data_IF_554554910225
#
_entry.id   IF_554554910225
#
_cell.length_a   1.000
_cell.length_b   1.000
_cell.length_c   1.000
_cell.angle_alpha   90.00
_cell.angle_beta   90.00
_cell.angle_gamma   90.00
#
_symmetry.space_group_name_H-M   'P 1'
#
loop_
_entity.id
_entity.type
_entity.pdbx_description
1 polymer ?
#
# COMPACT_ATOMS: atom_id res chain seq x y z
N UNK A 1 26.73 -29.22 -22.52
CA UNK A 1 26.13 -28.11 -23.06
C UNK A 1 24.94 -28.02 -22.31
N UNK A 2 23.97 -27.35 -21.26
CA UNK A 2 23.38 -27.28 -20.22
C UNK A 2 22.55 -25.98 -21.09
N UNK A 3 21.24 -26.54 -21.70
CA UNK A 3 20.37 -25.71 -22.40
C UNK A 3 19.87 -24.81 -21.38
N UNK A 4 20.27 -23.24 -21.42
CA UNK A 4 19.44 -22.50 -20.76
C UNK A 4 18.14 -22.23 -21.58
N UNK A 5 17.08 -22.99 -20.18
CA UNK A 5 15.88 -22.69 -20.66
C UNK A 5 15.45 -21.22 -20.52
N UNK A 6 14.85 -20.64 -21.01
CA UNK A 6 14.30 -19.40 -21.15
C UNK A 6 13.30 -19.01 -20.08
N UNK A 7 13.51 -18.50 -18.77
CA UNK A 7 12.29 -18.69 -18.48
C UNK A 7 11.48 -17.81 -18.66
N UNK A 8 9.99 -18.22 -18.45
CA UNK A 8 8.81 -17.47 -19.05
C UNK A 8 8.72 -16.96 -18.11
N UNK A 9 7.62 -15.29 -18.03
CA UNK A 9 7.51 -14.58 -16.90
C UNK A 9 6.52 -15.29 -15.91
N UNK A 10 6.23 -16.34 -16.24
CA UNK A 10 5.44 -17.31 -15.51
C UNK A 10 6.27 -17.99 -14.25
N UNK A 11 7.43 -18.08 -14.86
CA UNK A 11 8.47 -18.73 -13.70
C UNK A 11 9.25 -17.73 -12.97
N UNK A 12 9.31 -16.72 -12.96
CA UNK A 12 9.54 -15.67 -12.06
C UNK A 12 8.78 -15.72 -10.67
N UNK A 13 8.97 -15.57 -9.33
CA UNK A 13 7.68 -14.99 -8.31
C UNK A 13 7.34 -13.78 -8.31
N UNK A 14 6.32 -13.33 -7.72
CA UNK A 14 5.71 -12.17 -7.55
C UNK A 14 6.72 -11.46 -6.66
N UNK A 15 6.76 -10.44 -6.42
CA UNK A 15 7.39 -9.77 -5.31
C UNK A 15 7.00 -8.13 -5.41
N UNK A 16 6.43 -8.47 -4.00
CA UNK A 16 6.01 -7.28 -3.52
C UNK A 16 7.30 -6.13 -2.44
N UNK A 17 7.03 -4.60 -3.12
CA UNK A 17 7.66 -3.89 -2.02
C UNK A 17 7.01 -2.80 -1.12
N UNK A 18 6.94 -2.52 -0.17
CA UNK A 18 6.22 -1.73 0.63
C UNK A 18 7.29 -0.78 1.46
N UNK A 19 7.44 0.42 0.82
CA UNK A 19 8.29 1.62 1.29
C UNK A 19 7.67 2.64 2.83
N UNK A 20 7.72 2.01 3.55
CA UNK A 20 7.10 2.45 4.78
C UNK A 20 7.96 3.30 6.13
N UNK A 21 7.76 4.50 6.36
CA UNK A 21 8.24 5.27 7.45
C UNK A 21 8.78 4.40 8.69
N UNK A 22 8.69 3.16 9.10
CA UNK A 22 8.98 2.42 9.95
C UNK A 22 9.58 1.55 9.53
N UNK A 23 9.38 0.62 8.75
CA UNK A 23 10.32 -0.02 8.20
C UNK A 23 10.19 -0.19 6.28
N UNK A 24 10.94 -0.68 5.57
CA UNK A 24 10.84 -1.13 4.15
C UNK A 24 11.05 -2.72 4.15
N UNK A 25 9.83 -3.31 3.64
CA UNK A 25 9.51 -4.85 3.46
C UNK A 25 9.06 -5.16 2.08
N UNK A 26 9.60 -6.25 2.06
CA UNK A 26 9.75 -7.11 0.83
C UNK A 26 8.70 -8.62 0.64
N UNK A 27 7.86 -8.80 0.23
CA UNK A 27 7.41 -10.64 -0.02
C UNK A 27 7.52 -10.96 -1.35
N UNK A 28 8.14 -11.91 -1.42
CA UNK A 28 8.04 -12.85 -2.31
C UNK A 28 6.80 -14.10 -2.04
N UNK A 29 6.06 -14.23 -3.29
CA UNK A 29 5.18 -14.77 -3.27
C UNK A 29 5.12 -15.47 -4.70
N UNK A 30 4.39 -16.84 -4.65
CA UNK A 30 3.99 -17.79 -6.20
C UNK A 30 2.32 -17.87 -5.86
N UNK A 31 1.45 -17.82 -7.03
CA UNK A 31 0.37 -18.42 -7.30
C UNK A 31 0.19 -20.12 -7.43
N UNK A 32 -0.56 -20.10 -6.38
CA UNK A 32 -0.78 -21.83 -6.50
C UNK A 32 -2.35 -22.61 -6.60
N UNK A 33 -2.89 -21.07 -6.41
CA UNK A 33 -4.30 -21.38 -7.39
C UNK A 33 -5.02 -20.00 -7.33
N UNK A 34 -5.89 -19.85 -8.02
CA UNK A 34 -6.83 -18.34 -8.08
C UNK A 34 -6.99 -17.84 -6.95
N UNK A 35 -6.65 -16.70 -7.03
CA UNK A 35 -6.67 -15.62 -5.34
C UNK A 35 -5.73 -16.84 -4.26
N UNK A 36 -5.15 -17.97 -4.39
CA UNK A 36 -4.32 -18.07 -3.34
C UNK A 36 -2.81 -18.37 -3.61
N UNK A 37 -2.18 -17.57 -2.50
CA UNK A 37 -0.57 -17.66 -2.80
C UNK A 37 0.12 -18.55 -1.79
N UNK A 38 1.52 -18.43 -1.93
CA UNK A 38 2.37 -19.20 -1.34
C UNK A 38 3.25 -18.32 -1.16
N UNK A 39 3.90 -17.77 0.29
CA UNK A 39 4.95 -16.98 0.65
C UNK A 39 5.60 -17.46 0.60
N UNK A 40 6.84 -17.10 -0.42
CA UNK A 40 7.96 -18.20 -0.32
C UNK A 40 9.26 -17.44 0.26
N UNK A 41 9.13 -16.14 0.96
CA UNK A 41 9.84 -15.26 2.06
C UNK A 41 9.53 -14.05 1.89
N UNK A 42 10.06 -13.68 3.21
CA UNK A 42 9.53 -11.91 3.86
C UNK A 42 10.95 -10.99 4.35
N UNK A 43 11.49 -10.00 3.94
CA UNK A 43 12.39 -9.82 4.24
C UNK A 43 12.02 -8.03 4.88
N UNK A 44 12.37 -7.48 6.04
CA UNK A 44 11.93 -6.56 7.06
C UNK A 44 13.60 -5.45 7.01
N UNK A 45 13.44 -4.27 6.67
CA UNK A 45 14.55 -3.39 7.39
C UNK A 45 13.78 -1.93 7.63
N UNK A 46 13.72 -1.96 9.09
CA UNK A 46 13.91 -1.17 9.91
C UNK A 46 14.72 0.29 9.86
N UNK A 47 13.63 1.30 9.47
CA UNK A 47 14.40 2.76 9.32
C UNK A 47 15.15 2.59 10.62
N UNK A 48 16.38 3.07 10.66
CA UNK A 48 17.23 3.93 11.54
C UNK A 48 16.82 5.00 11.80
N UNK A 49 17.64 5.86 12.82
CA UNK A 49 17.83 7.39 12.88
C UNK A 49 19.45 7.37 12.17
N UNK A 50 19.33 8.67 11.83
CA UNK A 50 20.58 8.87 10.63
C UNK A 50 20.53 8.39 9.52
N UNK A 51 19.88 6.91 8.94
CA UNK A 51 19.30 6.09 7.72
C UNK A 51 17.90 6.15 7.28
N UNK A 52 17.13 7.41 8.14
CA UNK A 52 16.09 7.75 7.36
C UNK A 52 15.63 8.05 5.71
N UNK A 53 15.15 6.91 5.01
CA UNK A 53 14.78 6.95 3.77
C UNK A 53 13.48 7.42 3.16
N UNK A 54 12.40 7.20 4.17
CA UNK A 54 10.88 7.51 4.29
C UNK A 54 10.47 8.22 5.09
N UNK A 55 9.85 9.08 4.48
CA UNK A 55 9.04 10.34 5.92
C UNK A 55 7.46 10.62 5.12
N UNK A 56 6.70 9.73 6.11
CA UNK A 56 5.61 10.31 6.17
C UNK A 56 4.62 9.60 4.86
N UNK A 57 5.09 8.25 4.68
CA UNK A 57 5.19 7.75 3.39
C UNK A 57 5.91 8.14 2.12
N UNK A 58 6.94 8.96 2.27
CA UNK A 58 7.38 9.84 0.92
C UNK A 58 8.68 9.51 0.96
N UNK A 59 9.35 9.01 -0.38
CA UNK A 59 10.97 8.59 -0.30
C UNK A 59 11.22 10.29 -0.22
N UNK A 60 11.94 10.91 0.74
CA UNK A 60 12.95 12.10 1.20
C UNK A 60 14.68 11.83 0.49
N UNK A 61 15.16 10.89 0.24
CA UNK A 61 16.46 10.44 0.50
C UNK A 61 16.35 9.30 -0.90
N UNK A 62 16.68 9.23 -1.78
CA UNK A 62 16.59 8.60 -3.24
C UNK A 62 18.34 7.73 -2.49
N UNK A 63 19.05 8.10 -2.21
CA UNK A 63 20.40 7.67 -3.07
C UNK A 63 20.56 6.34 -1.37
N UNK A 64 19.64 6.76 -0.41
CA UNK A 64 19.44 5.89 1.15
C UNK A 64 18.43 4.66 0.49
N UNK A 65 17.30 5.55 -0.07
CA UNK A 65 16.57 4.32 -0.40
C UNK A 65 16.78 3.29 -1.55
N UNK A 66 17.40 3.93 -2.52
CA UNK A 66 18.33 2.51 -3.45
C UNK A 66 19.04 1.99 -3.00
N UNK A 67 20.19 1.99 -1.57
CA UNK A 67 20.70 1.32 -0.92
C UNK A 67 19.83 -0.23 -0.24
N UNK A 68 18.84 0.46 0.37
CA UNK A 68 17.95 -0.28 0.99
C UNK A 68 16.90 -1.29 0.30
N UNK A 69 16.43 -0.94 -1.14
CA UNK A 69 15.86 -2.02 -2.19
C UNK A 69 17.02 -2.64 -2.22
N UNK A 70 18.18 -2.26 -2.83
CA UNK A 70 19.01 -3.34 -3.19
C UNK A 70 19.61 -4.62 -2.37
N UNK A 71 19.70 -3.75 -1.23
CA UNK A 71 19.89 -4.70 -0.08
C UNK A 71 18.76 -6.09 0.46
N UNK A 72 17.31 -5.01 0.34
CA UNK A 72 16.30 -6.05 0.64
C UNK A 72 16.26 -7.21 -0.42
N UNK A 73 16.33 -6.72 -1.68
CA UNK A 73 15.78 -7.25 -2.67
C UNK A 73 16.99 -8.99 -2.61
N UNK A 74 18.34 -8.37 -2.62
CA UNK A 74 19.61 -9.28 -2.88
C UNK A 74 19.21 -10.51 -1.33
N UNK A 75 18.53 -10.06 -0.07
CA UNK A 75 18.55 -10.95 1.13
C UNK A 75 17.24 -11.89 0.89
N UNK A 76 16.23 -11.01 0.25
CA UNK A 76 15.25 -12.03 0.07
C UNK A 76 14.99 -12.97 -1.26
N UNK A 77 16.35 -12.80 -2.58
CA UNK A 77 16.46 -13.31 -3.47
C UNK A 77 17.62 -14.38 -2.70
N UNK A 78 18.34 -14.24 -2.01
CA UNK A 78 19.28 -15.63 -1.04
C UNK A 78 18.16 -16.41 -0.19
N UNK A 79 17.32 -15.93 0.49
CA UNK A 79 16.22 -16.68 1.52
C UNK A 79 15.43 -17.45 0.85
N UNK A 80 14.88 -17.02 -1.08
CA UNK A 80 14.06 -18.39 -1.50
C UNK A 80 15.01 -18.89 -2.70
N UNK A 81 16.60 -18.57 -2.23
CA UNK A 81 16.87 -19.52 -3.13
C UNK A 81 17.76 -19.34 -5.27
N UNK A 82 17.24 -17.92 -5.52
CA UNK A 82 17.24 -17.68 -6.30
C UNK A 82 18.50 -16.51 -6.51
N UNK A 83 18.85 -16.16 -7.65
CA UNK A 83 20.29 -15.60 -7.82
C UNK A 83 20.35 -14.25 -7.68
N UNK A 84 19.22 -13.30 -8.41
CA UNK A 84 18.59 -11.91 -8.47
C UNK A 84 16.90 -12.39 -8.52
N UNK A 85 16.30 -10.95 -7.51
CA UNK A 85 15.11 -10.77 -8.11
C UNK A 85 14.99 -9.31 -8.79
N UNK A 86 15.18 -8.91 -9.71
CA UNK A 86 15.50 -7.75 -11.12
C UNK A 86 14.07 -6.65 -10.45
N UNK A 87 12.64 -7.40 -10.70
CA UNK A 87 11.91 -6.63 -10.63
C UNK A 87 10.83 -6.69 -9.43
N UNK A 88 10.15 -5.44 -9.22
CA UNK A 88 9.19 -6.00 -7.99
C UNK A 88 7.99 -4.87 -8.60
N UNK A 89 7.06 -5.62 -7.83
CA UNK A 89 5.41 -4.51 -7.45
C UNK A 89 5.96 -3.40 -6.24
N UNK A 90 5.00 -2.24 -6.67
CA UNK A 90 4.93 -1.12 -5.07
C UNK A 90 3.83 -0.85 -5.10
N UNK A 91 3.72 -0.79 -3.64
CA UNK A 91 2.58 -0.08 -2.96
C UNK A 91 2.40 1.34 -2.75
N UNK A 92 2.22 1.94 -3.24
CA UNK A 92 2.74 3.74 -3.31
C UNK A 92 1.32 4.39 -2.64
N UNK A 93 1.85 5.05 -1.56
CA UNK A 93 1.04 5.88 -0.86
C UNK A 93 1.93 7.22 -0.26
N UNK A 94 1.52 7.99 0.70
CA UNK A 94 2.19 9.36 1.26
C UNK A 94 1.23 10.27 0.99
N UNK A 95 1.82 11.42 2.12
CA UNK A 95 1.36 12.72 2.56
C UNK A 95 0.37 13.03 1.96
N UNK A 96 0.87 13.60 0.83
CA UNK A 96 0.25 14.49 -0.24
C UNK A 96 -1.15 13.68 -1.56
N UNK A 97 -1.06 12.55 -1.24
CA UNK A 97 -2.23 12.11 -2.04
C UNK A 97 -3.77 12.01 -2.11
N UNK A 98 -4.22 12.41 -2.96
CA UNK A 98 -5.54 13.14 -3.05
C UNK A 98 -6.35 12.43 -3.94
N UNK A 99 -7.34 12.42 -3.97
CA UNK A 99 -8.23 11.77 -5.40
C UNK A 99 -9.07 12.60 -6.30
N UNK A 100 -8.18 12.20 -7.35
CA UNK A 100 -9.93 13.28 -8.55
C UNK A 100 -10.67 12.53 -9.46
N UNK A 101 -11.96 12.56 -10.02
CA UNK A 101 -12.48 11.52 -10.67
C UNK A 101 -11.93 12.32 -12.19
N UNK A 102 -11.84 11.57 -13.21
CA UNK A 102 -11.73 11.74 -14.97
C UNK A 102 -11.54 10.85 -15.77
N UNK A 103 -12.55 11.09 -16.71
CA UNK A 103 -12.96 10.41 -18.12
C UNK A 103 -11.96 10.55 -19.21
N UNK A 104 -12.28 9.49 -19.85
CA UNK A 104 -12.19 9.85 -21.26
C UNK A 104 -12.94 8.81 -22.25
N UNK A 105 -13.39 9.80 -23.46
CA UNK A 105 -14.20 8.98 -24.50
C UNK A 105 -14.14 8.90 -25.67
N UNK A 106 -13.78 8.38 -26.59
CA UNK A 106 -13.79 7.20 -27.23
C UNK A 106 -15.07 7.20 -28.47
N UNK A 107 -15.13 7.85 -30.15
CA UNK A 107 -15.95 6.99 -30.52
C UNK A 107 -15.04 6.33 -32.00
N UNK A 108 -15.47 5.56 -31.83
CA UNK A 108 -14.95 4.62 -33.22
C UNK A 108 -15.14 4.39 -34.42
N UNK A 109 -16.41 5.08 -35.25
CA UNK A 109 -17.24 5.39 -35.71
C UNK A 109 -18.10 4.42 -36.52
N UNK A 110 -18.41 3.08 -35.77
CA UNK A 110 -18.75 1.40 -35.94
C UNK A 110 -18.36 0.90 -34.87
N UNK A 111 -19.20 0.06 -34.29
CA UNK A 111 -19.10 -1.11 -33.61
C UNK A 111 -17.82 -1.52 -33.86
N UNK A 112 -17.11 -2.05 -32.65
CA UNK A 112 -15.43 -2.43 -33.20
C UNK A 112 -14.67 -3.70 -31.26
N UNK A 113 -14.38 -4.41 -31.73
CA UNK A 113 -13.90 -4.94 -30.33
C UNK A 113 -12.81 -3.50 -29.31
N UNK A 114 -12.99 -3.54 -28.45
CA UNK A 114 -12.34 -2.94 -27.45
C UNK A 114 -11.31 -3.57 -27.13
N UNK A 115 -9.56 -3.72 -27.64
CA UNK A 115 -9.01 -3.90 -27.71
C UNK A 115 -8.31 -3.38 -26.23
N UNK A 116 -7.46 -3.99 -25.42
CA UNK A 116 -6.98 -3.61 -24.52
C UNK A 116 -5.50 -2.20 -24.38
N UNK A 117 -4.92 -2.16 -25.90
CA UNK A 117 -4.63 -1.20 -26.30
C UNK A 117 -5.49 0.16 -26.79
N UNK A 118 -6.92 0.61 -26.61
CA UNK A 118 -7.61 1.59 -26.96
C UNK A 118 -8.17 1.93 -25.42
N UNK A 119 -7.96 0.80 -24.84
CA UNK A 119 -7.76 1.20 -22.54
C UNK A 119 -6.94 1.71 -22.40
N UNK A 120 -5.94 1.23 -22.74
CA UNK A 120 -4.35 1.57 -22.26
C UNK A 120 -4.61 3.01 -22.57
N UNK A 121 -4.84 3.64 -24.03
CA UNK A 121 -4.54 5.17 -24.81
C UNK A 121 -5.41 5.79 -23.91
N UNK A 122 -6.74 5.19 -23.38
CA UNK A 122 -7.97 6.31 -22.90
C UNK A 122 -7.45 6.54 -21.26
N UNK A 123 -6.51 5.68 -20.68
CA UNK A 123 -6.10 5.74 -19.78
C UNK A 123 -4.87 6.65 -19.60
N UNK A 124 -4.19 6.74 -20.64
CA UNK A 124 -3.06 7.36 -21.03
C UNK A 124 -3.24 9.05 -20.93
N UNK A 125 -4.25 9.10 -21.72
CA UNK A 125 -5.11 10.51 -21.91
C UNK A 125 -5.79 10.85 -20.80
N UNK A 126 -6.11 10.13 -19.94
CA UNK A 126 -6.57 10.78 -18.59
C UNK A 126 -5.65 11.33 -17.54
N UNK A 127 -4.35 10.06 -17.60
CA UNK A 127 -3.23 11.13 -16.64
C UNK A 127 -2.63 12.52 -17.78
N UNK A 128 -2.10 12.03 -18.80
CA UNK A 128 -1.72 13.49 -19.29
C UNK A 128 -3.44 14.34 -18.99
N UNK A 129 -4.07 14.54 -18.81
CA UNK A 129 -4.88 16.07 -18.56
C UNK A 129 -4.87 16.45 -17.33
N UNK A 130 -4.58 15.68 -16.38
CA UNK A 130 -4.26 15.60 -15.14
C UNK A 130 -3.02 16.43 -14.73
N UNK A 131 -1.62 15.84 -15.54
CA UNK A 131 -0.66 16.78 -14.97
C UNK A 131 -0.47 17.63 -15.98
N UNK A 132 -1.07 17.78 -17.30
CA UNK A 132 -1.09 18.95 -18.02
C UNK A 132 -1.82 20.29 -17.13
N UNK A 133 -2.89 19.91 -16.17
CA UNK A 133 -3.02 21.56 -15.74
C UNK A 133 -2.50 21.42 -14.37
N UNK A 134 -1.78 20.70 -13.96
CA UNK A 134 -1.00 21.11 -12.63
C UNK A 134 0.24 20.05 -12.59
N UNK A 135 1.64 21.17 -13.48
CA UNK A 135 2.62 20.58 -13.56
C UNK A 135 3.56 19.91 -12.15
N UNK A 136 3.00 20.19 -11.16
CA UNK A 136 3.32 19.90 -9.97
C UNK A 136 2.81 18.81 -9.85
N UNK A 137 2.06 18.48 -9.84
CA UNK A 137 1.20 16.91 -9.52
C UNK A 137 1.28 15.75 -10.51
N UNK A 138 1.69 14.42 -10.55
CA UNK A 138 1.85 13.14 -10.75
C UNK A 138 0.84 12.07 -10.17
N UNK A 139 0.35 11.79 -11.46
CA UNK A 139 -0.92 10.62 -11.73
C UNK A 139 -0.43 9.65 -10.61
N UNK A 140 -0.26 8.95 -9.64
CA UNK A 140 0.67 7.68 -8.99
C UNK A 140 -0.57 6.31 -9.33
N UNK A 141 -1.32 6.64 -9.60
CA UNK A 141 -2.60 5.68 -9.91
C UNK A 141 -3.74 6.37 -10.59
N UNK A 142 -4.15 5.35 -11.74
CA UNK A 142 -5.26 5.31 -12.15
C UNK A 142 -6.41 3.96 -11.95
N UNK A 143 -7.68 3.98 -11.12
CA UNK A 143 -8.52 2.93 -10.91
C UNK A 143 -9.54 3.19 -11.46
N UNK A 144 -10.06 2.32 -12.75
CA UNK A 144 -11.07 1.85 -13.02
C UNK A 144 -12.34 2.22 -12.28
N UNK A 145 -13.28 2.93 -12.37
CA UNK A 145 -14.64 3.71 -11.84
C UNK A 145 -16.15 2.18 -12.79
N UNK A 146 -15.81 3.10 -13.35
CA UNK A 146 -16.98 2.34 -14.42
C UNK A 146 -16.75 2.22 -15.92
N UNK A 147 -17.28 1.78 -16.71
CA UNK A 147 -17.45 1.83 -18.13
C UNK A 147 -18.93 2.17 -18.98
N UNK A 148 -19.00 2.70 -19.99
CA UNK A 148 -20.38 3.50 -20.45
C UNK A 148 -19.71 2.97 -22.11
N UNK A 149 -20.78 1.53 -21.93
CA UNK A 149 -20.68 0.95 -23.71
C UNK A 149 -21.46 1.23 -24.60
N UNK A 150 -21.86 2.47 -25.77
CA UNK A 150 -23.54 2.66 -26.64
C UNK A 150 -24.28 3.24 -25.18
N UNK A 151 -24.06 3.56 -24.37
CA UNK A 151 -24.96 4.56 -23.38
C UNK A 151 -25.06 3.63 -22.43
N UNK A 152 -24.37 2.05 -22.07
CA UNK A 152 -25.26 1.30 -20.96
C UNK A 152 -23.58 1.07 -20.13
N UNK A 153 -23.86 1.43 -18.62
CA UNK A 153 -23.02 1.70 -17.83
C UNK A 153 -22.54 0.16 -17.52
N UNK A 154 -21.31 -0.32 -17.10
CA UNK A 154 -20.94 -1.29 -16.22
C UNK A 154 -20.09 -1.07 -15.70
N UNK A 155 -19.58 -1.94 -14.37
CA UNK A 155 -18.51 -1.54 -13.66
C UNK A 155 -17.41 -2.24 -13.60
N UNK A 156 -17.66 -3.71 -14.64
CA UNK A 156 -16.00 -4.42 -15.21
C UNK A 156 -15.61 -3.53 -15.92
N UNK A 157 -14.25 -3.63 -15.98
CA UNK A 157 -13.16 -3.64 -17.10
C UNK A 157 -14.00 -4.16 -18.84
N UNK A 158 -14.00 -3.58 -19.49
CA UNK A 158 -14.52 -3.95 -20.79
C UNK A 158 -12.95 -5.16 -21.23
N UNK A 159 -13.66 -6.52 -21.79
CA UNK A 159 -13.56 -7.55 -22.09
C UNK A 159 -13.19 -7.22 -24.20
N UNK A 160 -11.96 -8.46 -24.55
CA UNK A 160 -11.97 -7.93 -25.79
C UNK A 160 -13.02 -8.48 -26.90
N UNK A 161 -13.84 -9.24 -26.59
CA UNK A 161 -15.49 -9.64 -26.90
C UNK A 161 -16.23 -8.60 -27.17
N UNK A 162 -16.37 -7.51 -26.17
CA UNK A 162 -16.92 -6.50 -26.18
C UNK A 162 -17.07 -5.68 -27.40
N UNK A 163 -18.31 -5.14 -28.21
CA UNK A 163 -17.83 -4.63 -29.37
C UNK A 163 -18.81 -3.21 -28.87
N UNK A 164 -18.18 -1.50 -28.90
CA UNK A 164 -18.89 -0.82 -29.00
C UNK A 164 -18.50 0.24 -29.78
N UNK A 165 -19.75 1.14 -30.12
CA UNK A 165 -19.49 1.99 -31.16
C UNK A 165 -18.57 3.45 -30.57
N UNK A 166 -19.61 3.69 -29.12
CA UNK A 166 -18.82 4.90 -28.17
C UNK A 166 -18.80 4.03 -26.96
N UNK A 167 -17.46 4.40 -26.59
CA UNK A 167 -16.54 3.71 -25.18
C UNK A 167 -16.51 5.01 -24.78
N UNK A 168 -16.72 5.04 -22.95
CA UNK A 168 -16.18 6.05 -22.14
C UNK A 168 -15.83 5.27 -21.07
N UNK A 169 -14.70 5.54 -20.57
CA UNK A 169 -13.61 5.10 -19.35
C UNK A 169 -13.73 6.06 -18.07
N UNK A 170 -14.31 5.88 -17.46
CA UNK A 170 -14.03 6.83 -15.97
C UNK A 170 -13.85 5.70 -14.71
N UNK A 171 -12.44 7.16 -14.27
CA UNK A 171 -11.34 6.39 -13.61
C UNK A 171 -11.61 7.49 -12.01
N UNK A 172 -11.20 7.09 -11.12
CA UNK A 172 -10.49 7.52 -9.76
C UNK A 172 -8.69 7.84 -10.23
N UNK A 173 -8.39 8.90 -10.25
CA UNK A 173 -6.79 9.50 -10.13
C UNK A 173 -6.72 9.61 -8.87
N UNK A 174 -5.37 8.75 -8.27
CA UNK A 174 -4.72 8.65 -7.00
C UNK A 174 -3.71 10.24 -7.64
N UNK A 175 -3.62 10.71 -6.81
CA UNK A 175 -3.10 12.40 -7.69
C UNK A 175 -1.81 12.75 -6.08
N UNK A 176 -0.64 12.89 -6.48
CA UNK A 176 0.69 13.53 -5.38
C UNK A 176 1.14 14.45 -6.12
N UNK A 177 2.50 15.06 -5.19
CA UNK A 177 3.45 15.84 -5.69
C UNK A 177 4.31 14.99 -6.49
N UNK A 178 4.87 15.86 -7.69
CA UNK A 178 5.50 14.83 -8.89
C UNK A 178 6.78 14.51 -7.99
N UNK A 179 7.39 15.10 -6.99
CA UNK A 179 8.51 14.39 -6.53
C UNK A 179 8.43 13.01 -6.13
N UNK A 180 7.16 12.03 -5.54
CA UNK A 180 7.24 11.19 -5.25
C UNK A 180 7.40 9.83 -6.36
N UNK A 181 7.08 10.53 -7.79
CA UNK A 181 7.26 9.80 -8.78
C UNK A 181 9.06 9.78 -8.86
N UNK A 182 9.23 10.90 -8.79
CA UNK A 182 10.72 11.36 -9.26
C UNK A 182 11.95 10.82 -8.37
N UNK A 183 11.74 10.43 -7.21
CA UNK A 183 12.05 10.10 -6.15
C UNK A 183 12.30 8.51 -6.13
N UNK A 184 11.19 7.66 -6.57
CA UNK A 184 10.79 6.45 -6.34
C UNK A 184 11.82 6.10 -7.85
N UNK A 185 11.35 6.27 -8.79
CA UNK A 185 11.94 6.33 -10.00
C UNK A 185 13.79 5.82 -9.52
N UNK A 186 14.37 7.60 -9.39
CA UNK A 186 15.47 7.45 -8.98
C UNK A 186 16.07 6.23 -8.11
N UNK A 187 15.13 5.95 -7.06
CA UNK A 187 15.72 5.17 -6.30
C UNK A 187 16.34 3.70 -6.90
N UNK A 188 15.20 3.25 -7.56
CA UNK A 188 14.92 1.81 -7.91
C UNK A 188 16.08 1.98 -9.34
N UNK A 189 16.62 3.20 -9.98
CA UNK A 189 17.87 2.94 -10.94
C UNK A 189 18.61 3.04 -9.87
N UNK A 190 19.14 3.59 -8.67
CA UNK A 190 20.22 3.53 -7.87
C UNK A 190 20.72 1.83 -7.41
N UNK A 191 19.43 1.16 -7.19
CA UNK A 191 19.06 -0.21 -6.56
C UNK A 191 19.71 -0.86 -7.94
N UNK A 192 19.75 -0.47 -9.31
CA UNK A 192 19.85 -1.12 -10.07
C UNK A 192 18.87 -2.16 -10.16
N UNK A 193 17.33 -1.94 -9.89
CA UNK A 193 16.03 -2.77 -10.60
C UNK A 193 14.92 -2.15 -11.15
N UNK A 194 13.95 -2.58 -11.15
CA UNK A 194 13.38 -2.21 -12.31
C UNK A 194 12.11 -2.17 -11.70
N UNK A 195 10.43 -1.36 -11.49
CA UNK A 195 9.76 -1.15 -10.99
C UNK A 195 8.85 -2.14 -12.24
N UNK A 196 8.38 -3.03 -12.20
CA UNK A 196 7.12 -4.23 -12.88
C UNK A 196 5.78 -2.83 -13.36
N UNK A 197 5.35 -2.56 -11.76
CA UNK A 197 4.08 -1.63 -11.79
C UNK A 197 4.23 -1.10 -10.28
N UNK A 198 3.83 0.02 -10.25
CA UNK A 198 3.06 0.40 -8.88
C UNK A 198 1.77 0.80 -8.48
N UNK A 199 1.13 -0.07 -8.12
CA UNK A 199 -0.59 0.51 -7.23
C UNK A 199 -0.25 1.14 -6.62
N UNK A 200 -1.27 1.85 -6.00
CA UNK A 200 -1.76 3.21 -5.42
C UNK A 200 -2.05 2.15 -3.76
N UNK A 201 -1.59 2.12 -2.42
CA UNK A 201 -1.90 1.25 -1.19
C UNK A 201 -3.32 1.49 -0.54
N UNK A 202 -4.37 2.49 -0.96
CA UNK A 202 -5.33 1.90 -0.81
C UNK A 202 -6.20 1.02 -2.21
N UNK A 203 -5.84 1.26 -3.31
CA UNK A 203 -6.02 -0.20 -4.26
C UNK A 203 -5.92 -1.31 -3.71
N UNK A 204 -4.19 -1.74 -3.16
CA UNK A 204 -3.86 -3.00 -2.50
C UNK A 204 -4.15 -3.30 -0.90
N UNK A 205 -5.12 -2.60 -0.49
CA UNK A 205 -5.71 -3.25 0.89
C UNK A 205 -7.45 -3.51 0.32
N UNK A 206 -7.94 -2.38 -0.38
CA UNK A 206 -9.05 -2.95 -0.93
C UNK A 206 -9.02 -4.38 -1.46
N UNK A 207 -7.89 -4.29 -2.35
CA UNK A 207 -8.21 -5.97 -3.09
C UNK A 207 -7.69 -6.92 -1.89
N UNK A 208 -7.22 -6.87 -1.08
CA UNK A 208 -7.04 -8.29 -0.15
C UNK A 208 -8.19 -8.50 0.44
N UNK A 209 -8.85 -7.23 1.14
CA UNK A 209 -9.92 -7.01 1.83
C UNK A 209 -11.11 -7.48 0.85
N UNK A 210 -11.20 -6.96 -0.15
CA UNK A 210 -12.27 -7.58 -1.10
C UNK A 210 -12.77 -8.99 -1.13
N UNK A 211 -11.37 -9.54 -1.61
CA UNK A 211 -11.65 -11.23 -1.93
C UNK A 211 -11.82 -11.79 -0.69
N UNK A 212 -11.24 -11.46 0.23
CA UNK A 212 -11.59 -12.08 1.96
C UNK A 212 -12.96 -12.46 2.06
N UNK A 213 -13.56 -11.20 1.99
CA UNK A 213 -15.14 -11.31 2.28
C UNK A 213 -16.12 -11.10 1.38
N UNK A 214 -15.28 -11.81 0.12
CA UNK A 214 -16.25 -12.12 -1.04
C UNK A 214 -16.76 -10.65 -1.63
N UNK A 215 -17.50 -10.17 -2.63
CA UNK A 215 -17.87 -9.26 -3.10
C UNK A 215 -19.04 -8.05 -2.77
N UNK A 216 -19.32 -8.65 -1.37
CA UNK A 216 -20.24 -7.69 -0.58
C UNK A 216 -19.58 -6.43 -0.07
N UNK A 217 -18.30 -6.32 0.24
CA UNK A 217 -17.22 -5.48 0.45
C UNK A 217 -17.44 -4.50 -0.74
N UNK A 218 -17.27 -4.88 -1.91
CA UNK A 218 -17.22 -3.84 -3.06
C UNK A 218 -18.79 -2.99 -3.23
N UNK A 219 -20.04 -3.99 -3.14
CA UNK A 219 -21.39 -3.89 -3.36
C UNK A 219 -21.97 -3.00 -2.24
N UNK A 220 -21.77 -3.63 -0.72
CA UNK A 220 -22.28 -2.75 0.01
C UNK A 220 -21.45 -1.62 0.53
N UNK A 221 -20.22 -1.35 0.11
CA UNK A 221 -19.68 -0.55 0.55
C UNK A 221 -18.80 -0.32 1.78
N UNK A 222 -17.36 -0.21 1.39
CA UNK A 222 -16.45 -0.33 3.06
C UNK A 222 -15.61 1.62 3.25
N UNK A 223 -15.17 1.20 4.44
CA UNK A 223 -13.96 1.97 4.47
C UNK A 223 -12.58 1.31 4.84
N UNK A 224 -11.45 2.09 4.85
CA UNK A 224 -10.01 1.22 5.19
C UNK A 224 -9.08 2.22 6.03
N UNK A 225 -9.01 1.50 6.99
CA UNK A 225 -8.40 2.66 8.17
C UNK A 225 -6.99 2.39 8.38
N UNK A 226 -5.68 2.51 7.63
CA UNK A 226 -4.56 1.76 7.36
C UNK A 226 -3.85 3.45 8.27
N UNK A 227 -3.50 2.22 9.58
CA UNK A 227 -2.58 3.29 11.02
C UNK A 227 -1.07 3.28 10.66
N UNK A 228 -0.71 4.26 9.94
CA UNK A 228 0.93 3.62 9.74
C UNK A 228 1.78 4.14 11.04
N UNK A 229 3.12 4.39 10.79
CA UNK A 229 3.94 4.96 11.64
C UNK A 229 3.96 6.64 12.02
N UNK A 230 4.06 6.89 10.83
CA UNK A 230 3.73 8.68 10.63
C UNK A 230 2.91 9.14 9.94
N UNK A 231 1.87 8.00 9.05
CA UNK A 231 0.44 8.55 8.40
C UNK A 231 -0.36 7.47 8.54
N UNK A 232 -2.03 8.38 9.01
CA UNK A 232 -3.06 7.92 8.80
C UNK A 232 -3.85 7.98 7.57
N UNK A 233 -4.35 6.60 6.88
CA UNK A 233 -4.67 6.72 5.96
C UNK A 233 -6.52 6.49 5.93
N UNK A 234 -7.25 7.22 5.61
CA UNK A 234 -8.88 7.19 5.60
C UNK A 234 -8.79 6.73 4.66
N UNK A 235 -9.96 5.72 3.68
CA UNK A 235 -10.40 5.56 2.18
C UNK A 235 -11.37 4.93 2.51
N UNK A 236 -12.90 5.10 2.11
CA UNK A 236 -13.75 4.76 1.83
C UNK A 236 -14.16 4.51 0.12
N UNK A 237 -14.59 3.45 0.16
CA UNK A 237 -15.19 3.05 -1.43
C UNK A 237 -16.81 2.36 -1.23
N UNK A 238 -17.05 2.12 -2.54
CA UNK A 238 -19.19 1.57 -3.00
C UNK A 238 -18.70 1.59 -4.22
N UNK A 239 -18.81 0.23 -5.00
CA UNK A 239 -19.48 0.28 -6.23
C UNK A 239 -18.86 0.59 -7.37
N UNK A 240 -17.35 0.42 -7.21
CA UNK A 240 -16.96 0.60 -8.34
C UNK A 240 -15.68 2.53 -7.57
N UNK A 241 -16.48 2.88 -6.98
CA UNK A 241 -15.73 4.52 -6.68
C UNK A 241 -15.58 4.08 -5.43
N UNK A 242 -13.82 5.64 -5.25
CA UNK A 242 -13.84 5.77 -4.27
C UNK A 242 -14.40 7.05 -3.81
N UNK A 243 -14.74 7.36 -2.78
CA UNK A 243 -15.64 8.51 -2.20
C UNK A 243 -14.60 9.51 -1.27
N UNK A 244 -13.58 8.36 -1.01
CA UNK A 244 -12.49 9.70 0.05
C UNK A 244 -11.49 8.93 -0.40
N UNK A 245 -10.50 9.57 -0.29
CA UNK A 245 -9.25 9.17 0.27
C UNK A 245 -8.75 10.32 1.02
N UNK A 246 -7.97 10.32 2.68
CA UNK A 246 -7.69 11.12 3.03
C UNK A 246 -6.38 10.53 4.16
N UNK A 247 -5.62 11.29 3.72
CA UNK A 247 -4.12 10.99 5.06
C UNK A 247 -4.05 12.43 5.86
N UNK A 248 -3.65 11.66 6.66
CA UNK A 248 -3.36 12.53 7.93
C UNK A 248 -1.69 12.14 8.25
N UNK A 249 -0.77 12.87 8.44
CA UNK A 249 0.52 13.20 8.15
C UNK A 249 0.92 13.28 9.57
N UNK A 250 0.05 11.88 10.70
CA UNK A 250 0.18 11.81 12.32
C UNK A 250 -0.26 10.28 12.03
N UNK A 251 0.70 9.44 13.11
CA UNK A 251 0.77 8.00 12.74
C UNK A 251 1.09 7.36 13.97
N UNK A 252 1.20 6.13 14.64
CA UNK A 252 1.72 5.54 16.04
C UNK A 252 2.96 6.38 16.51
N UNK A 253 3.95 7.22 15.81
CA UNK A 253 5.11 7.28 16.21
C UNK A 253 4.81 8.55 16.89
N UNK A 254 4.03 9.19 16.57
CA UNK A 254 2.85 10.77 16.95
C UNK A 254 2.81 10.03 18.93
N UNK A 255 2.41 8.93 18.88
CA UNK A 255 2.33 8.44 20.41
C UNK A 255 3.91 8.30 20.85
N UNK A 256 4.60 7.69 19.88
CA UNK A 256 5.60 7.61 20.59
C UNK A 256 6.56 8.54 21.29
N UNK A 257 6.17 9.50 20.17
CA UNK A 257 7.17 11.20 20.63
C UNK A 257 6.43 11.74 22.12
N UNK A 258 5.02 11.45 22.38
CA UNK A 258 4.45 12.03 23.31
C UNK A 258 5.07 11.15 24.06
N UNK A 259 5.24 9.95 24.26
CA UNK A 259 5.64 9.35 25.59
C UNK A 259 7.11 9.45 26.27
N UNK A 260 8.43 10.01 24.71
CA UNK A 260 9.71 10.43 24.88
C UNK A 260 9.55 11.76 25.64
N UNK A 261 8.57 12.58 25.32
CA UNK A 261 8.48 13.84 26.02
C UNK A 261 8.12 13.79 27.59
N UNK A 262 8.34 12.45 27.89
CA UNK A 262 7.68 12.46 29.44
C UNK A 262 9.61 11.85 30.23
N UNK A 263 10.60 11.82 29.29
CA UNK A 263 11.71 11.63 29.78
C UNK A 263 12.47 10.50 28.94
N UNK A 264 11.97 9.37 28.69
CA UNK A 264 12.34 8.24 28.29
C UNK A 264 12.76 8.59 26.45
N UNK A 265 13.81 7.70 26.28
CA UNK A 265 14.33 7.28 24.78
C UNK A 265 13.32 6.73 23.44
N UNK A 266 13.13 6.99 22.48
CA UNK A 266 12.65 6.89 21.67
C UNK A 266 12.13 5.13 21.19
N UNK A 267 13.58 4.87 22.07
CA UNK A 267 13.46 2.85 21.53
C UNK A 267 12.25 2.99 22.66
N UNK A 268 12.54 3.01 24.10
CA UNK A 268 11.81 2.63 24.98
C UNK A 268 10.90 3.56 25.19
N UNK A 269 10.18 4.45 24.33
CA UNK A 269 8.81 4.86 24.47
C UNK A 269 8.08 3.90 23.47
N UNK A 270 8.99 3.13 22.21
CA UNK A 270 8.32 2.22 21.24
C UNK A 270 7.72 1.45 21.80
N UNK A 271 9.11 0.50 22.58
CA UNK A 271 8.61 -0.81 23.58
C UNK A 271 7.44 -0.62 24.34
N UNK A 272 7.48 0.42 25.17
CA UNK A 272 6.50 0.57 25.97
C UNK A 272 5.17 0.64 25.29
N UNK A 273 4.76 1.66 24.52
CA UNK A 273 3.55 1.17 23.70
C UNK A 273 2.90 -0.01 23.55
N UNK A 274 4.38 -0.38 22.27
CA UNK A 274 3.86 -1.88 22.10
C UNK A 274 3.14 -3.04 22.76
N UNK A 275 3.98 -2.83 23.83
CA UNK A 275 3.88 -3.81 24.96
C UNK A 275 2.48 -3.70 26.01
N UNK A 276 2.60 -2.85 26.67
CA UNK A 276 1.68 -2.33 27.23
C UNK A 276 0.55 -1.01 27.15
N UNK A 277 0.70 -0.07 25.45
CA UNK A 277 0.09 0.73 25.52
C UNK A 277 -1.50 -0.26 25.10
N UNK A 278 -2.58 0.87 25.32
CA UNK A 278 -3.65 0.77 25.14
C UNK A 278 -4.56 1.95 24.59
N UNK A 279 -5.55 2.10 23.49
CA UNK A 279 -6.19 2.95 23.11
C UNK A 279 -6.86 3.92 23.84
N UNK A 280 -7.54 3.20 25.09
CA UNK A 280 -8.27 3.45 26.38
C UNK A 280 -8.45 3.17 27.76
N UNK A 281 -8.30 3.58 28.69
CA UNK A 281 -8.35 3.02 30.14
C UNK A 281 -9.63 1.63 30.06
N UNK A 282 -10.51 2.08 29.62
CA UNK A 282 -11.80 0.98 29.73
C UNK A 282 -10.88 -0.15 28.73
N UNK A 283 -10.42 -0.13 28.19
CA UNK A 283 -9.96 -1.41 27.01
C UNK A 283 -8.71 -2.22 27.47
N UNK A 284 -8.50 -1.61 28.88
CA UNK A 284 -8.08 -2.61 29.95
C UNK A 284 -8.39 -3.58 30.59
N UNK A 285 -7.39 -4.64 29.84
CA UNK A 285 -7.88 -6.08 31.49
C UNK A 285 -7.41 -6.57 32.72
N UNK A 286 -6.47 -5.43 32.65
CA UNK A 286 -5.62 -5.48 34.19
C UNK A 286 -4.81 -4.07 34.53
N UNK A 287 -4.49 -3.49 35.29
CA UNK A 287 -3.63 -2.32 35.41
C UNK A 287 -2.42 -2.79 36.49
N UNK A 288 -1.17 -2.79 35.69
CA UNK A 288 -0.12 -2.83 36.66
C UNK A 288 1.18 -1.49 36.45
N UNK A 289 1.36 -1.68 37.41
CA UNK A 289 2.64 -0.41 37.89
C UNK A 289 4.07 -0.68 37.22
N UNK A 290 4.37 -0.07 35.86
CA UNK A 290 5.70 -0.30 35.47
C UNK A 290 6.99 0.21 35.54
N UNK A 291 8.08 -0.32 35.67
CA UNK A 291 9.00 0.91 36.24
C UNK A 291 10.03 0.74 34.88
N UNK A 292 10.05 2.03 34.48
CA UNK A 292 11.51 2.20 33.51
C UNK A 292 12.45 2.70 34.11
N UNK A 293 13.35 1.94 33.66
CA UNK A 293 14.97 2.10 34.03
C UNK A 293 15.38 3.96 33.59
N UNK A 294 16.23 4.20 34.81
CA UNK A 294 16.39 6.01 34.50
C UNK A 294 17.36 5.79 32.90
N UNK A 295 17.11 6.69 32.28
CA UNK A 295 18.14 7.35 31.73
C UNK A 295 18.66 8.20 31.87
N UNK A 296 19.98 8.86 31.44
CA UNK A 296 20.60 10.15 31.96
C UNK A 296 20.03 11.39 31.76
N UNK A 297 18.86 11.42 31.22
CA UNK A 297 18.12 12.36 31.06
C UNK A 297 16.77 12.73 32.65
N UNK A 298 16.34 11.42 32.76
CA UNK A 298 15.43 11.34 33.64
C UNK A 298 15.74 11.44 35.08
N UNK A 299 16.94 11.52 35.31
CA UNK A 299 17.66 11.53 36.70
C UNK A 299 17.14 10.31 38.21
N UNK A 300 16.43 9.27 37.65
CA UNK A 300 15.81 8.80 38.21
C UNK A 300 14.87 7.37 37.45
N UNK A 301 14.59 6.35 38.08
CA UNK A 301 13.10 5.31 37.43
C UNK A 301 11.95 6.26 37.20
N UNK A 302 11.38 5.97 36.43
CA UNK A 302 10.24 6.36 35.77
C UNK A 302 8.97 5.53 36.77
N UNK A 303 7.83 5.87 37.37
CA UNK A 303 7.09 4.80 37.46
C UNK A 303 5.57 5.36 37.54
N UNK A 304 5.01 4.46 35.77
CA UNK A 304 3.66 4.39 35.61
C UNK A 304 2.86 3.64 35.85
N UNK A 305 1.72 3.43 35.68
CA UNK A 305 0.94 2.79 35.69
C UNK A 305 0.45 2.39 34.31
N UNK A 306 -0.04 1.40 33.86
CA UNK A 306 -0.70 1.22 32.35
C UNK A 306 -1.99 1.58 32.07
N UNK A 307 -2.49 2.05 32.91
CA UNK A 307 -3.92 2.86 33.09
C UNK A 307 -3.23 4.57 32.89
N UNK A 308 -2.27 5.10 33.56
CA UNK A 308 -1.73 6.88 33.17
C UNK A 308 -0.96 6.48 31.71
N UNK A 309 -0.69 5.18 31.42
CA UNK A 309 -0.12 5.53 29.74
C UNK A 309 -1.63 5.35 28.91
N UNK A 310 -2.58 4.34 28.83
CA UNK A 310 -4.01 4.47 28.54
C UNK A 310 -4.19 6.20 28.73
N UNK A 311 -4.62 6.56 29.38
CA UNK A 311 -4.98 7.93 29.65
C UNK A 311 -4.56 8.85 28.60
N UNK A 312 -2.75 8.69 28.35
CA UNK A 312 -2.28 9.66 27.87
C UNK A 312 -1.95 9.06 25.61
N UNK A 313 -2.52 7.59 26.06
CA UNK A 313 -2.64 7.39 24.73
C UNK A 313 -3.90 8.04 23.81
N UNK A 314 -4.68 7.75 24.67
CA UNK A 314 -6.28 7.88 24.67
C UNK A 314 -6.30 9.36 23.86
N UNK A 315 -5.64 10.53 24.70
CA UNK A 315 -5.74 11.93 24.19
C UNK A 315 -5.17 11.63 22.90
N UNK A 316 -3.87 11.29 22.91
CA UNK A 316 -2.91 11.66 21.77
C UNK A 316 -3.45 10.74 20.34
N UNK A 317 -4.25 9.65 20.55
CA UNK A 317 -5.55 8.77 19.68
C UNK A 317 -6.51 10.00 19.29
N UNK A 318 -7.48 10.75 20.28
CA UNK A 318 -8.12 11.63 19.52
C UNK A 318 -8.12 12.64 18.79
N UNK A 319 -6.48 13.28 19.69
CA UNK A 319 -5.88 14.00 18.15
C UNK A 319 -5.76 13.73 16.49
N UNK A 320 -5.06 12.21 16.53
CA UNK A 320 -5.09 11.64 15.37
C UNK A 320 -6.25 11.68 14.64
N UNK A 321 -7.37 11.11 15.46
CA UNK A 321 -8.27 10.02 14.73
C UNK A 321 -9.18 11.02 14.62
N UNK A 322 -9.69 12.42 15.32
CA UNK A 322 -10.17 12.89 14.96
C UNK A 322 -10.60 13.43 13.33
N UNK A 323 -9.49 13.78 12.46
CA UNK A 323 -9.76 14.09 11.14
C UNK A 323 -10.59 12.97 10.55
N UNK A 324 -10.35 11.39 10.71
CA UNK A 324 -10.71 10.55 10.58
C UNK A 324 -12.22 10.26 10.97
N UNK A 325 -12.54 10.67 11.98
CA UNK A 325 -14.22 10.66 12.43
C UNK A 325 -15.08 11.58 11.63
N UNK A 326 -14.32 12.90 11.39
CA UNK A 326 -14.64 14.15 10.36
C UNK A 326 -15.03 13.32 8.78
N UNK A 327 -14.11 12.91 8.33
CA UNK A 327 -14.19 12.01 7.15
C UNK A 327 -15.29 11.05 7.35
N UNK A 328 -15.28 10.07 7.81
CA UNK A 328 -16.22 8.67 8.18
C UNK A 328 -17.59 9.27 8.62
N UNK A 329 -17.86 10.17 9.30
CA UNK A 329 -19.18 10.78 9.40
C UNK A 329 -19.74 11.16 7.72
N UNK A 330 -19.14 11.79 7.40
CA UNK A 330 -19.51 11.93 5.95
C UNK A 330 -20.18 11.15 5.01
N UNK A 331 -19.60 9.81 5.11
CA UNK A 331 -19.78 8.40 4.28
C UNK A 331 -20.39 7.30 5.12
N UNK A 332 -21.04 7.24 6.49
CA UNK A 332 -21.15 6.61 7.27
C UNK A 332 -22.36 5.84 7.06
N UNK A 333 -23.41 6.33 6.05
CA UNK A 333 -24.39 5.88 5.68
C UNK A 333 -24.27 5.30 4.14
N UNK A 334 -23.26 5.58 3.36
CA UNK A 334 -23.03 4.44 2.94
C UNK A 334 -21.91 3.51 2.71
N UNK A 335 -20.99 3.26 3.57
CA UNK A 335 -20.21 1.97 4.18
C UNK A 335 -21.25 1.29 4.66
N UNK A 336 -20.77 -0.10 5.04
CA UNK A 336 -21.30 -1.16 5.75
C UNK A 336 -19.89 -1.47 7.13
N UNK A 337 -18.84 -0.97 6.87
CA UNK A 337 -17.86 -2.17 7.60
C UNK A 337 -16.37 -0.69 7.26
N UNK A 338 -16.37 -0.83 8.39
CA UNK A 338 -14.74 -0.02 8.50
C UNK A 338 -13.47 -1.19 8.99
N UNK A 339 -12.51 -1.22 7.91
CA UNK A 339 -11.27 -2.57 7.84
C UNK A 339 -10.27 -1.48 8.73
N UNK A 340 -9.75 -1.85 9.49
CA UNK A 340 -8.27 -1.64 10.21
C UNK A 340 -7.35 -1.87 9.77
N UNK A 341 -6.51 -1.73 9.33
CA UNK A 341 -4.93 -2.45 8.95
C UNK A 341 -3.79 -1.42 9.58
N UNK A 342 -2.56 -2.01 9.45
CA UNK A 342 -1.25 -1.26 9.34
C UNK A 342 -0.63 -1.54 10.58
N UNK A 343 0.99 -1.13 11.30
CA UNK A 343 1.63 -1.25 12.03
C UNK A 343 0.61 -0.63 13.52
N UNK A 344 0.18 0.47 13.52
CA UNK A 344 -0.35 1.10 14.13
C UNK A 344 -1.93 0.34 14.81
N UNK A 345 -2.42 -0.52 13.89
CA UNK A 345 -3.40 -0.71 14.25
C UNK A 345 -3.83 -1.87 15.27
N UNK A 346 -2.21 -2.80 15.36
CA UNK A 346 -1.71 -3.35 16.51
C UNK A 346 -2.11 -3.05 17.93
N UNK A 347 -2.17 -1.79 18.36
CA UNK A 347 -2.06 -0.91 19.85
C UNK A 347 -3.36 -2.05 20.22
N UNK A 348 -3.73 -2.01 21.48
CA UNK A 348 -4.68 -2.94 22.13
C UNK A 348 -5.77 -2.38 22.50
N UNK A 349 -7.11 -2.84 22.05
CA UNK A 349 -8.29 -2.03 22.13
C UNK A 349 -8.49 -0.86 21.22
N UNK A 350 -7.51 -0.54 20.13
CA UNK A 350 -8.19 0.40 19.09
C UNK A 350 -9.33 -0.19 18.45
N UNK A 351 -9.56 -1.40 17.77
CA UNK A 351 -11.11 -1.48 17.45
C UNK A 351 -12.52 -1.10 18.31
N UNK A 352 -12.03 -1.53 19.50
CA UNK A 352 -13.11 -1.38 20.24
C UNK A 352 -13.31 0.60 20.59
N UNK A 353 -12.02 0.91 20.93
CA UNK A 353 -12.08 2.48 20.89
C UNK A 353 -12.78 3.11 19.49
N UNK A 354 -12.27 2.95 18.55
CA UNK A 354 -13.09 3.51 17.31
C UNK A 354 -14.73 2.92 17.37
N UNK A 355 -14.74 1.52 17.15
CA UNK A 355 -16.22 1.12 17.63
C UNK A 355 -16.95 1.51 18.65
N UNK A 356 -16.92 2.57 19.25
CA UNK A 356 -17.38 3.10 20.39
C UNK A 356 -17.29 4.33 20.29
N UNK A 357 -17.10 5.18 18.76
CA UNK A 357 -17.27 6.78 18.37
C UNK A 357 -18.08 6.45 16.66
N UNK A 358 -18.65 5.16 16.38
CA UNK A 358 -18.96 5.30 15.28
C UNK A 358 -20.22 3.70 15.40
N UNK A 359 -21.01 4.30 14.54
CA UNK A 359 -22.36 2.96 14.03
C UNK A 359 -21.55 1.74 13.19
N UNK A 360 -20.92 2.48 12.09
CA UNK A 360 -20.18 1.43 11.58
C UNK A 360 -19.33 0.35 11.92
N UNK A 361 -19.92 -0.44 11.44
CA UNK A 361 -19.02 -1.99 12.14
C UNK A 361 -17.69 -2.12 11.68
N UNK A 362 -16.71 -2.01 12.89
CA UNK A 362 -15.39 -1.68 12.95
C UNK A 362 -14.54 -3.23 13.04
N UNK A 363 -13.38 -4.09 12.10
CA UNK A 363 -13.36 -4.62 12.52
C UNK A 363 -11.65 -4.95 11.76
N UNK A 364 -10.60 -5.87 12.11
CA UNK A 364 -9.48 -5.63 11.31
C UNK A 364 -10.00 -6.50 10.44
N UNK A 365 -8.73 -6.05 9.38
CA UNK A 365 -8.75 -6.22 7.63
C UNK A 365 -7.86 -8.02 7.98
N UNK A 366 -8.77 -9.01 7.36
CA UNK A 366 -8.06 -10.36 6.58
C UNK A 366 -7.55 -9.92 5.23
N UNK A 367 -6.60 -10.83 5.33
CA UNK A 367 -5.65 -11.28 4.06
C UNK A 367 -5.47 -12.78 4.53
N UNK A 368 -5.70 -13.82 5.36
CA UNK A 368 -5.32 -14.85 5.21
C UNK A 368 -6.41 -15.88 4.31
N UNK A 369 -7.04 -15.41 3.80
CA UNK A 369 -8.09 -16.27 2.99
C UNK A 369 -7.21 -16.58 1.51
N UNK A 370 -5.69 -15.63 1.14
CA UNK A 370 -5.47 -15.19 0.00
C UNK A 370 -3.68 -16.22 0.05
N UNK A 371 -3.77 -16.42 1.38
CA UNK A 371 -2.68 -17.44 1.39
C UNK A 371 -2.71 -19.04 2.21
N UNK A 372 -1.57 -19.72 1.70
CA UNK A 372 -1.86 -20.67 1.83
C UNK A 372 -1.92 -21.22 3.86
N UNK A 373 -2.85 -22.38 3.71
CA UNK A 373 -2.96 -22.28 5.42
C UNK A 373 -2.09 -22.99 5.79
N UNK A 374 -0.61 -23.38 5.60
CA UNK A 374 0.09 -23.42 6.13
C UNK A 374 1.23 -22.28 6.49
N UNK A 375 0.77 -21.20 5.92
CA UNK A 375 1.63 -19.66 5.81
C UNK A 375 2.20 -18.93 7.91
N UNK A 376 3.29 -18.72 8.21
CA UNK A 376 3.54 -18.91 9.39
C UNK A 376 2.13 -17.49 9.68
N UNK A 377 2.11 -18.04 11.22
CA UNK A 377 0.93 -16.43 11.81
C UNK A 377 1.44 -15.28 11.85
N UNK A 378 2.91 -15.13 11.79
CA UNK A 378 3.48 -13.86 11.70
C UNK A 378 3.20 -12.78 10.86
N UNK A 379 2.99 -13.38 9.30
CA UNK A 379 2.59 -13.25 7.60
C UNK A 379 1.27 -13.06 7.69
N UNK A 380 0.36 -12.71 8.16
CA UNK A 380 -1.50 -13.36 8.65
C UNK A 380 -1.70 -11.74 9.61
N UNK A 381 -0.44 -11.22 10.36
CA UNK A 381 -1.15 -9.62 10.55
C UNK A 381 -1.01 -8.32 9.90
N UNK A 382 -1.76 -7.60 10.24
CA UNK A 382 -2.20 -6.37 9.43
C UNK A 382 -0.84 -5.42 8.75
N UNK A 383 0.32 -5.67 9.18
CA UNK A 383 1.82 -5.20 8.73
C UNK A 383 1.94 -5.53 7.39
N UNK A 384 0.96 -6.37 6.71
CA UNK A 384 1.90 -7.24 5.69
C UNK A 384 0.46 -7.36 4.51
N UNK A 385 -0.38 -6.68 5.03
CA UNK A 385 -1.70 -6.86 4.51
C UNK A 385 -1.56 -5.81 3.05
N UNK A 386 -0.70 -4.75 2.76
CA UNK A 386 -0.60 -4.00 1.49
C UNK A 386 0.51 -5.25 0.83
N UNK A 387 0.97 -5.88 1.17
CA UNK A 387 2.58 -6.79 0.60
C UNK A 387 1.60 -7.56 -0.37
N UNK A 388 0.56 -8.65 0.28
CA UNK A 388 -0.38 -9.22 0.29
C UNK A 388 -1.44 -8.88 -1.31
N UNK A 389 -1.84 -7.67 -0.95
CA UNK A 389 -2.59 -6.95 -1.66
C UNK A 389 -2.08 -6.82 -2.93
N UNK A 390 -0.70 -6.43 -3.11
CA UNK A 390 0.19 -6.11 -4.09
C UNK A 390 0.12 -7.21 -4.87
N UNK A 391 0.58 -8.48 -4.01
CA UNK A 391 0.81 -9.58 -5.08
C UNK A 391 -0.04 -10.04 -5.68
N UNK A 392 -1.26 -9.68 -5.04
CA UNK A 392 -2.66 -9.85 -5.64
C UNK A 392 -2.80 -9.32 -7.08
N UNK A 393 -2.65 -8.45 -7.32
CA UNK A 393 -2.80 -7.18 -8.33
C UNK A 393 -1.92 -7.21 -9.27
N UNK A 394 -0.67 -7.36 -8.50
CA UNK A 394 0.65 -7.71 -9.75
C UNK A 394 0.48 -9.04 -10.56
N UNK A 395 -0.57 -10.15 -9.94
CA UNK A 395 -0.13 -11.39 -10.32
C UNK A 395 -1.55 -10.87 -11.89
N UNK A 396 -2.40 -10.25 -11.34
CA UNK A 396 -3.76 -9.57 -12.11
C UNK A 396 -2.71 -8.86 -13.31
N UNK A 397 -2.23 -8.01 -12.90
CA UNK A 397 -1.49 -6.99 -13.90
C UNK A 397 -0.50 -8.20 -14.85
N UNK A 398 -0.01 -9.07 -14.50
CA UNK A 398 0.81 -10.38 -15.72
C UNK A 398 0.10 -10.71 -16.25
N UNK A 399 -1.30 -11.24 -15.64
CA UNK A 399 -2.37 -12.07 -16.47
C UNK A 399 -2.53 -10.79 -17.72
N UNK A 400 -3.31 -10.14 -17.09
CA UNK A 400 -3.81 -9.33 -18.35
C UNK A 400 -2.65 -8.97 -19.66
N UNK A 401 -1.31 -9.15 -18.83
CA UNK A 401 -0.74 -8.19 -20.13
C UNK A 401 0.20 -9.34 -20.57
N UNK A 402 -0.14 -10.94 -20.24
CA UNK A 402 1.01 -11.80 -20.70
C UNK A 402 0.97 -11.80 -22.32
N UNK A 403 0.14 -11.72 -23.09
CA UNK A 403 -0.03 -11.43 -24.50
C UNK A 403 0.96 -10.13 -24.96
N UNK A 404 1.34 -9.40 -24.28
CA UNK A 404 2.21 -8.35 -24.41
C UNK A 404 3.62 -8.34 -24.42
N UNK A 405 3.82 -9.26 -23.57
CA UNK A 405 4.95 -9.68 -23.02
C UNK A 405 5.78 -11.02 -23.97
N UNK A 406 4.70 -11.59 -24.40
CA UNK A 406 5.00 -12.47 -25.67
C UNK A 406 5.01 -12.29 -26.82
N UNK A 407 4.96 -10.89 -27.42
CA UNK A 407 4.87 -10.39 -28.88
C UNK A 407 5.93 -9.35 -28.79
N UNK A 408 6.70 -9.26 -27.92
CA UNK A 408 8.23 -8.65 -28.12
C UNK A 408 9.16 -9.32 -27.57
N UNK A 409 9.59 -10.30 -28.31
CA UNK A 409 10.90 -10.45 -28.06
C UNK A 409 12.06 -9.69 -27.88
N UNK A 410 12.62 -9.76 -26.21
CA UNK A 410 13.44 -8.38 -26.41
C UNK A 410 13.15 -7.43 -25.24
N UNK A 411 11.99 -7.62 -24.99
CA UNK A 411 11.33 -6.38 -23.96
C UNK A 411 12.11 -7.01 -22.44
N UNK A 412 13.00 -7.91 -22.23
CA UNK A 412 13.59 -8.19 -21.03
C UNK A 412 15.21 -7.56 -22.00
N UNK A 413 15.22 -7.54 -22.89
CA UNK A 413 16.74 -7.56 -23.16
C UNK A 413 16.99 -5.93 -23.47
N UNK A 414 15.76 -5.66 -24.06
CA UNK A 414 16.07 -3.74 -24.50
C UNK A 414 16.22 -3.37 -22.82
N UNK A 415 15.65 -3.65 -21.60
CA UNK A 415 15.33 -3.17 -20.63
C UNK A 415 16.86 -3.26 -19.89
N UNK A 416 17.81 -4.29 -20.29
CA UNK A 416 19.17 -4.68 -20.43
C UNK A 416 19.81 -3.57 -21.12
N UNK A 417 19.33 -3.35 -22.32
CA UNK A 417 20.47 -2.30 -23.21
C UNK A 417 20.06 -0.44 -22.37
N UNK A 418 18.89 -0.40 -22.29
CA UNK A 418 18.21 0.98 -21.80
C UNK A 418 18.92 1.27 -20.32
N UNK A 419 19.13 -0.07 -19.22
CA UNK A 419 20.33 0.22 -18.17
C UNK A 419 21.48 0.43 -18.47
N UNK A 420 22.26 -0.66 -19.72
CA UNK A 420 23.54 -0.36 -19.78
C UNK A 420 23.78 1.51 -20.20
N UNK A 421 23.09 2.35 -21.47
CA UNK A 421 22.73 3.11 -22.02
C UNK A 421 23.08 4.20 -20.83
N UNK A 422 22.22 4.08 -20.01
CA UNK A 422 22.30 5.11 -18.43
C UNK A 422 23.84 4.96 -17.77
N UNK A 423 24.63 3.79 -17.54
CA UNK A 423 25.81 4.12 -17.34
C UNK A 423 27.06 4.48 -18.31
N UNK A 424 27.03 4.52 -20.05
CA UNK A 424 27.82 4.51 -20.39
C UNK A 424 27.90 6.24 -20.88
N UNK A 425 26.92 6.50 -20.84
CA UNK A 425 26.68 8.75 -21.06
C UNK A 425 27.51 9.10 -19.83
N UNK A 426 27.71 9.10 -18.73
CA UNK A 426 28.59 9.40 -17.52
C UNK A 426 30.36 8.90 -17.37
N UNK A 427 30.53 8.83 -18.38
CA UNK A 427 31.93 8.80 -18.86
C UNK A 427 32.75 10.38 -19.81
#
# INVERSE_FOLDING_TARGET
>A
MARKQARTADSLPLVALDMGSDSVRAMAARRIATDLFQILGVEERPQKQGNVCVEQGIITQSSNAGYVIAEILKLLANRIGVNELPLAFLSVGGQSMQIAAVHSRRDQARKKEISQALLDEMEQECKEKIELRNPDVAVLGLVPSYFVLDGIEQDAVPTPEQRAALVEAHYTAFCGRKMIDTQLQKSFSQAGRVIEHSFVRPECLLSAFATCDGNHVLTSGCAVLDFGAQTTTFTAYKGGQYLINKVIPKGGYHITRMLEQQGMDFATAEVLKKQYGCASPDCLQKVVRLRIPASQELGGDLVISTKELAEAIEVKLQEILTPVFEELAKVENRISTLYITGGGSMLQGLAEYIQSRTAVRVQYGAHNLLLKSDTDEKYLSPLYTSLVGTILLGQDFRDNHKNQLVQKPGFFDRMKESTLDMFIDQN
#
